data_IF_417570862978
#
_entry.id   IF_417570862978
#
_cell.length_a   1.000
_cell.length_b   1.000
_cell.length_c   1.000
_cell.angle_alpha   90.00
_cell.angle_beta   90.00
_cell.angle_gamma   90.00
#
_symmetry.space_group_name_H-M   'P 1'
#
loop_
_entity.id
_entity.type
_entity.pdbx_description
1 polymer ?
#
# COMPACT_ATOMS: atom_id res chain seq x y z
N UNK A 1 -9.37 -15.74 -3.96
CA UNK A 1 -10.46 -14.77 -4.10
C UNK A 1 -10.40 -13.63 -5.58
N UNK A 2 -10.82 -12.77 -6.06
CA UNK A 2 -10.82 -12.40 -7.05
C UNK A 2 -10.00 -10.67 -6.50
N UNK A 3 -9.65 -9.97 -7.06
CA UNK A 3 -8.89 -8.71 -6.83
C UNK A 3 -8.43 -8.35 -5.10
N UNK A 4 -7.82 -9.33 -4.80
CA UNK A 4 -6.83 -9.40 -3.51
C UNK A 4 -5.12 -8.86 -3.75
N UNK A 5 -4.77 -9.20 -4.76
CA UNK A 5 -3.26 -9.03 -5.36
C UNK A 5 -3.31 -7.82 -5.28
N UNK A 6 -3.23 -7.74 -7.26
CA UNK A 6 -3.06 -6.87 -7.38
C UNK A 6 -3.88 -5.40 -7.46
N UNK A 7 -5.17 -5.44 -7.25
CA UNK A 7 -6.32 -4.40 -6.67
C UNK A 7 -5.98 -4.07 -5.55
N UNK A 8 -5.84 -5.07 -4.19
CA UNK A 8 -5.55 -4.65 -3.15
C UNK A 8 -4.25 -3.86 -3.45
N UNK A 9 -2.96 -4.07 -4.03
CA UNK A 9 -1.87 -3.71 -4.35
C UNK A 9 -1.95 -2.10 -4.48
N UNK A 10 -2.47 -1.87 -5.35
CA UNK A 10 -3.08 -0.53 -5.58
C UNK A 10 -3.92 0.30 -5.15
N UNK A 11 -4.81 -0.39 -4.06
CA UNK A 11 -4.99 0.58 -3.34
C UNK A 11 -4.19 0.98 -2.13
N UNK A 12 -3.61 -0.39 -1.51
CA UNK A 12 -2.66 0.07 -0.69
C UNK A 12 -1.73 1.59 -1.00
N UNK A 13 -1.33 1.38 -2.16
CA UNK A 13 -0.64 2.45 -2.81
C UNK A 13 -1.59 3.83 -2.40
N UNK A 14 -2.44 3.68 -3.02
CA UNK A 14 -3.50 4.59 -3.04
C UNK A 14 -3.84 5.24 -1.27
N UNK A 15 -4.25 4.80 -0.38
CA UNK A 15 -4.03 4.89 1.09
C UNK A 15 -2.95 5.48 1.44
N UNK A 16 -1.95 4.82 0.81
CA UNK A 16 -0.84 5.79 1.56
C UNK A 16 -0.41 7.11 1.04
N UNK A 17 -0.57 7.35 -0.63
CA UNK A 17 -0.44 8.60 -0.77
C UNK A 17 -1.35 9.41 -0.03
N UNK A 18 -3.24 8.96 -0.20
CA UNK A 18 -3.81 10.12 0.40
C UNK A 18 -3.68 10.40 1.79
N UNK A 19 -3.21 9.60 2.55
CA UNK A 19 -3.62 9.32 3.89
C UNK A 19 -2.17 10.01 4.39
N UNK A 20 -1.00 10.29 3.48
CA UNK A 20 0.30 10.37 3.85
C UNK A 20 1.01 9.25 4.84
N UNK A 21 0.47 8.11 4.45
CA UNK A 21 0.97 6.86 5.09
C UNK A 21 2.36 6.04 5.49
N UNK A 22 3.23 5.40 6.34
CA UNK A 22 3.71 4.72 6.02
C UNK A 22 3.56 3.41 5.15
N UNK A 23 4.24 2.72 4.19
CA UNK A 23 4.14 1.72 3.87
C UNK A 23 2.95 0.34 4.36
N UNK A 24 3.62 0.34 5.64
CA UNK A 24 3.75 -0.61 6.53
C UNK A 24 2.26 -0.16 6.92
N UNK A 25 1.89 1.11 7.64
CA UNK A 25 0.21 1.68 8.00
C UNK A 25 -0.32 1.32 6.75
N UNK A 26 -0.10 1.62 5.41
CA UNK A 26 -0.90 1.25 4.30
C UNK A 26 -2.09 -0.16 3.93
N UNK A 27 -0.72 -0.95 3.80
CA UNK A 27 -1.19 -2.24 4.38
C UNK A 27 -1.74 -3.23 5.55
N UNK A 28 -1.55 -2.17 6.87
CA UNK A 28 -2.66 -2.55 7.75
C UNK A 28 -3.60 -2.09 7.73
N UNK A 29 -4.27 -0.95 6.91
CA UNK A 29 -5.16 -0.43 6.82
C UNK A 29 -5.86 -0.73 5.90
N UNK A 30 -5.53 -1.19 4.10
CA UNK A 30 -6.10 -2.32 3.53
C UNK A 30 -6.41 -3.20 3.99
N UNK A 31 -5.64 -3.75 4.71
CA UNK A 31 -6.48 -5.25 5.28
C UNK A 31 -7.13 -4.90 6.53
N UNK A 32 -7.57 -3.69 7.11
CA UNK A 32 -8.85 -3.56 8.11
C UNK A 32 -10.29 -3.31 7.44
N UNK A 33 -10.08 -2.35 6.41
CA UNK A 33 -11.00 -2.12 5.44
C UNK A 33 -11.56 -3.21 4.49
N UNK A 34 -10.28 -4.19 4.31
CA UNK A 34 -10.63 -5.48 3.34
C UNK A 34 -9.92 -7.01 3.23
N UNK A 35 -10.12 -8.15 4.96
CA UNK A 35 -9.08 -8.72 5.03
C UNK A 35 -9.24 -9.64 3.96
N UNK A 36 -7.27 -10.01 4.21
CA UNK A 36 -6.98 -10.74 3.18
C UNK A 36 -6.54 -10.09 1.91
N UNK A 37 -6.37 -8.92 2.02
CA UNK A 37 -5.58 -7.77 0.32
C UNK A 37 -4.16 -7.81 0.68
N UNK A 38 -3.72 -8.09 -0.40
CA UNK A 38 -2.24 -7.92 -0.52
C UNK A 38 -1.90 -9.28 -0.53
N UNK A 39 -1.17 -10.13 -1.32
CA UNK A 39 -1.34 -11.82 -1.02
C UNK A 39 -0.26 -12.30 -1.28
N UNK A 40 0.98 -11.83 -1.29
CA UNK A 40 2.18 -11.97 -1.53
C UNK A 40 3.22 -10.48 -0.75
N UNK A 41 4.54 -11.25 -0.29
CA UNK A 41 5.59 -10.62 0.34
C UNK A 41 6.08 -9.07 -1.03
N UNK A 42 6.23 -9.62 -2.51
CA UNK A 42 7.12 -8.58 -3.63
C UNK A 42 5.47 -7.53 -3.48
N UNK A 43 4.35 -8.04 -3.33
CA UNK A 43 3.22 -6.75 -3.37
C UNK A 43 3.47 -6.33 -1.92
N UNK A 44 3.66 -6.53 -0.91
CA UNK A 44 3.73 -5.72 0.08
C UNK A 44 4.89 -4.62 -0.20
N UNK A 45 5.73 -5.24 0.07
CA UNK A 45 7.09 -4.55 -0.60
C UNK A 45 7.09 -3.67 -1.67
N UNK A 46 6.06 -3.86 -2.92
CA UNK A 46 5.85 -2.59 -4.05
C UNK A 46 5.07 -1.49 -3.41
N UNK A 47 3.93 -1.66 -2.30
CA UNK A 47 3.39 -0.84 -1.54
C UNK A 47 4.62 0.15 -0.71
N UNK A 48 5.57 -0.58 0.13
CA UNK A 48 6.42 0.26 1.16
C UNK A 48 7.59 1.06 -0.17
N UNK A 49 8.13 0.79 -1.31
CA UNK A 49 8.99 1.23 -1.83
C UNK A 49 7.81 2.62 -2.29
N UNK A 50 6.39 2.13 -2.94
CA UNK A 50 5.90 3.36 -3.39
C UNK A 50 5.62 4.34 -2.48
N UNK A 51 5.11 4.29 -1.37
CA UNK A 51 5.00 4.80 0.08
C UNK A 51 6.44 5.71 0.09
N UNK A 52 7.41 5.05 0.56
CA UNK A 52 8.38 5.76 0.50
C UNK A 52 9.27 6.66 -0.90
N UNK A 53 8.83 6.23 -1.69
CA UNK A 53 9.17 7.03 -3.10
C UNK A 53 8.45 8.74 -3.00
N UNK A 54 7.55 8.41 -2.52
CA UNK A 54 6.28 9.63 -2.39
C UNK A 54 7.18 10.87 -1.35
N UNK A 55 8.30 10.14 -0.26
CA UNK A 55 8.53 11.41 0.27
C UNK A 55 9.85 12.23 -0.08
N UNK A 56 10.47 11.06 -1.14
CA UNK A 56 11.76 12.17 -1.48
C UNK A 56 10.94 13.11 -2.73
N UNK A 57 9.72 12.88 -3.29
CA UNK A 57 8.90 14.14 -4.38
C UNK A 57 8.86 15.44 -3.01
N UNK A 58 8.82 15.22 -1.92
CA UNK A 58 7.93 16.06 -0.61
C UNK A 58 9.41 17.07 -0.15
N UNK A 59 10.34 16.73 -0.30
CA UNK A 59 11.64 17.30 0.44
C UNK A 59 11.72 18.71 -0.30
N UNK A 60 11.86 19.72 0.06
CA UNK A 60 11.61 20.96 -0.83
C UNK A 60 12.94 21.04 -1.52
#
# INVERSE_FOLDING_TARGET
MLGYGRTGTLLGCYLGKVGNLSGHDAIREIRRLRPGSIETPEQEQAVIRFCQSLRWVQTP
#
